data_IF_981940228681
#
_entry.id   IF_981940228681
#
_cell.length_a   1.000
_cell.length_b   1.000
_cell.length_c   1.000
_cell.angle_alpha   90.00
_cell.angle_beta   90.00
_cell.angle_gamma   90.00
#
_symmetry.space_group_name_H-M   'P 1'
#
loop_
_entity.id
_entity.type
_entity.pdbx_description
1 polymer ?
#
# COMPACT_ATOMS: atom_id res chain seq x y z
N UNK A 1 -6.58 17.96 -21.83
CA UNK A 1 -5.10 18.13 -22.48
C UNK A 1 -4.25 19.15 -21.50
N UNK A 2 -4.78 20.07 -20.36
CA UNK A 2 -3.82 20.87 -19.81
C UNK A 2 -3.68 20.91 -18.39
N UNK A 3 -4.11 19.94 -17.85
CA UNK A 3 -4.05 19.77 -16.08
C UNK A 3 -2.12 19.70 -15.98
N UNK A 4 -1.41 19.15 -16.94
CA UNK A 4 -0.11 18.98 -17.14
C UNK A 4 0.53 20.24 -16.95
N UNK A 5 0.18 20.85 -18.23
CA UNK A 5 1.22 22.01 -18.69
C UNK A 5 0.92 23.12 -17.66
N UNK A 6 -0.50 23.29 -17.23
CA UNK A 6 -1.01 24.27 -16.29
C UNK A 6 0.13 24.53 -14.83
N UNK A 7 0.48 23.06 -14.60
CA UNK A 7 0.96 22.57 -13.83
C UNK A 7 2.61 22.56 -13.53
N UNK A 8 3.12 22.16 -14.57
CA UNK A 8 4.82 21.86 -14.87
C UNK A 8 5.56 23.12 -16.14
N UNK A 9 4.41 23.68 -16.57
CA UNK A 9 4.50 24.39 -17.88
C UNK A 9 5.37 24.12 -18.91
N UNK A 10 6.53 24.62 -19.60
CA UNK A 10 7.07 23.78 -20.92
C UNK A 10 7.78 22.95 -20.04
N UNK A 11 8.37 22.99 -18.88
CA UNK A 11 9.77 22.00 -18.15
C UNK A 11 8.50 21.11 -17.76
N UNK A 12 8.27 20.06 -18.55
CA UNK A 12 7.81 18.97 -18.06
C UNK A 12 8.28 18.03 -17.52
N UNK A 13 8.60 17.39 -16.21
CA UNK A 13 10.19 16.81 -15.64
C UNK A 13 10.02 15.52 -16.27
N UNK A 14 10.87 14.91 -16.18
CA UNK A 14 10.95 13.44 -16.85
C UNK A 14 10.12 12.33 -15.52
N UNK A 15 10.60 11.02 -15.70
CA UNK A 15 9.68 10.21 -15.49
C UNK A 15 10.59 10.10 -14.48
N UNK A 16 12.09 9.74 -14.59
CA UNK A 16 12.81 9.27 -13.73
C UNK A 16 12.78 10.85 -12.03
N UNK A 17 13.03 11.61 -12.80
CA UNK A 17 12.60 12.51 -12.26
C UNK A 17 11.42 13.06 -11.27
N UNK A 18 10.51 12.84 -11.53
CA UNK A 18 8.87 12.51 -10.92
C UNK A 18 9.18 11.60 -10.08
N UNK A 19 9.58 10.02 -10.58
CA UNK A 19 10.00 9.27 -9.51
C UNK A 19 10.47 9.12 -8.47
N UNK A 20 11.84 10.23 -8.56
CA UNK A 20 12.96 10.20 -7.69
C UNK A 20 12.50 11.28 -6.66
N UNK A 21 11.53 12.20 -7.04
CA UNK A 21 10.90 13.14 -6.10
C UNK A 21 9.42 12.23 -4.99
N UNK A 22 8.81 11.13 -5.65
CA UNK A 22 8.18 10.60 -5.06
C UNK A 22 8.44 9.51 -4.35
N UNK A 23 8.99 8.55 -4.52
CA UNK A 23 10.20 7.96 -3.93
C UNK A 23 11.56 8.09 -4.42
N UNK A 24 11.98 8.30 -2.74
CA UNK A 24 13.96 8.56 -2.72
C UNK A 24 14.64 7.43 -3.22
N UNK A 25 14.08 6.67 -2.84
CA UNK A 25 15.29 5.17 -3.38
C UNK A 25 14.88 4.17 -4.34
N UNK A 26 15.44 3.37 -5.33
CA UNK A 26 15.62 2.49 -5.96
C UNK A 26 14.80 1.48 -5.62
N UNK A 27 14.57 1.14 -4.53
CA UNK A 27 14.00 -0.04 -3.71
C UNK A 27 12.41 0.50 -3.35
N UNK A 28 11.91 1.19 -3.06
CA UNK A 28 11.14 1.96 -3.29
C UNK A 28 9.82 2.31 -4.31
N UNK A 29 10.82 2.36 -5.73
CA UNK A 29 10.86 2.14 -6.81
C UNK A 29 10.18 0.91 -7.28
N UNK A 30 10.88 -0.09 -7.39
CA UNK A 30 10.65 -1.47 -7.34
C UNK A 30 9.08 -1.84 -6.74
N UNK A 31 9.12 -1.14 -5.88
CA UNK A 31 8.47 -1.36 -4.45
C UNK A 31 6.81 -0.91 -4.91
N UNK A 32 6.52 0.44 -5.44
CA UNK A 32 5.45 0.93 -5.99
C UNK A 32 5.56 0.38 -6.92
N UNK A 33 6.04 -0.19 -7.69
CA UNK A 33 6.03 -0.52 -9.39
C UNK A 33 4.97 -2.26 -9.08
N UNK A 34 5.80 -3.11 -7.97
CA UNK A 34 4.86 -4.27 -7.58
C UNK A 34 3.74 -4.16 -7.49
N UNK A 35 3.09 -3.03 -6.71
CA UNK A 35 2.14 -2.70 -6.00
C UNK A 35 1.20 -2.37 -7.24
N UNK A 36 2.03 -1.72 -7.68
CA UNK A 36 0.30 -1.27 -8.78
C UNK A 36 0.72 -2.35 -9.96
N UNK A 37 1.44 -3.17 -10.14
CA UNK A 37 0.99 -4.50 -11.40
C UNK A 37 0.13 -5.52 -10.66
N UNK A 38 0.29 -5.58 -9.08
CA UNK A 38 -0.26 -6.46 -8.54
C UNK A 38 -2.05 -5.79 -8.55
N UNK A 39 -1.74 -5.17 -8.10
CA UNK A 39 -3.43 -4.58 -7.75
C UNK A 39 -3.92 -4.43 -8.97
N UNK A 40 -3.52 -4.10 -10.35
CA UNK A 40 -3.86 -4.12 -11.79
C UNK A 40 -4.27 -5.40 -12.05
N UNK A 41 -3.62 -6.52 -11.84
CA UNK A 41 -3.33 -7.67 -12.51
C UNK A 41 -4.69 -8.41 -11.45
N UNK A 42 -5.31 -7.99 -10.08
CA UNK A 42 -5.97 -8.35 -9.47
C UNK A 42 -7.60 -8.04 -9.77
N UNK A 43 -7.13 -6.67 -10.36
CA UNK A 43 -8.31 -5.79 -10.91
C UNK A 43 -8.94 -6.72 -12.09
N UNK A 44 -8.26 -6.72 -12.63
CA UNK A 44 -8.20 -7.48 -14.54
C UNK A 44 -8.34 -9.09 -14.29
N UNK A 45 -7.91 -9.82 -13.45
CA UNK A 45 -8.04 -11.35 -13.80
C UNK A 45 -8.27 -11.88 -12.71
N UNK A 46 -8.59 -10.81 -11.48
CA UNK A 46 -9.19 -11.87 -9.56
C UNK A 46 -10.31 -11.03 -9.34
N UNK A 47 -11.13 -10.06 -10.60
CA UNK A 47 -12.60 -8.87 -10.53
C UNK A 47 -13.02 -9.69 -8.87
N UNK A 48 -13.48 -10.95 -9.15
CA UNK A 48 -14.24 -11.65 -7.83
C UNK A 48 -13.35 -11.61 -6.43
N UNK A 49 -12.35 -11.41 -6.38
CA UNK A 49 -11.96 -11.43 -5.30
C UNK A 49 -11.53 -9.73 -5.09
N UNK A 50 -10.57 -9.13 -5.76
CA UNK A 50 -10.45 -7.77 -5.67
C UNK A 50 -11.28 -6.46 -5.52
N UNK A 51 -12.88 -7.33 -5.48
CA UNK A 51 -14.23 -5.89 -5.67
C UNK A 51 -14.64 -6.59 -3.68
N UNK A 52 -14.05 -7.56 -3.54
CA UNK A 52 -14.99 -8.43 -2.33
C UNK A 52 -14.05 -8.18 -0.93
N UNK A 53 -13.80 -7.07 -0.28
CA UNK A 53 -13.31 -7.05 1.37
C UNK A 53 -13.12 -8.40 1.89
N UNK A 54 -14.30 -8.87 1.96
CA UNK A 54 -13.87 -10.50 2.72
C UNK A 54 -13.23 -11.48 2.15
N UNK A 55 -13.24 -11.62 1.28
CA UNK A 55 -12.29 -12.57 0.09
C UNK A 55 -10.63 -12.05 0.40
N UNK A 56 -10.54 -10.61 0.15
CA UNK A 56 -9.34 -9.83 0.39
C UNK A 56 -8.83 -10.10 1.57
N UNK A 57 -9.80 -9.87 3.42
CA UNK A 57 -9.51 -10.33 4.17
C UNK A 57 -9.02 -11.36 4.97
N UNK A 58 -9.94 -12.09 3.68
CA UNK A 58 -9.35 -14.07 4.15
C UNK A 58 -8.39 -14.14 3.76
N UNK A 59 -8.20 -14.04 2.94
CA UNK A 59 -6.44 -14.42 1.52
C UNK A 59 -5.36 -13.83 2.54
N UNK A 60 -5.49 -12.43 2.39
CA UNK A 60 -4.50 -11.38 3.07
C UNK A 60 -4.29 -11.98 5.02
N UNK A 61 -4.96 -12.36 5.30
CA UNK A 61 -5.22 -12.77 6.49
C UNK A 61 -5.29 -11.59 7.86
N UNK A 62 -5.99 -10.47 7.43
CA UNK A 62 -6.04 -9.23 8.20
C UNK A 62 -7.01 -9.05 8.06
N UNK A 63 -7.78 -8.20 9.84
CA UNK A 63 -9.14 -8.22 10.09
C UNK A 63 -9.73 -7.49 9.53
N UNK A 64 -9.25 -6.06 8.73
CA UNK A 64 -9.56 -5.05 8.38
C UNK A 64 -8.45 -4.49 7.18
N UNK A 65 -9.00 -5.06 5.73
CA UNK A 65 -8.69 -4.41 4.67
C UNK A 65 -8.95 -3.06 4.27
N UNK A 66 -7.63 -2.38 3.97
CA UNK A 66 -7.94 -0.45 4.14
C UNK A 66 -8.65 -0.48 2.13
N UNK A 67 -9.32 0.07 2.22
CA UNK A 67 -10.00 1.18 0.82
C UNK A 67 -8.99 2.47 0.45
N UNK A 68 -8.62 2.52 -0.45
CA UNK A 68 -8.10 3.82 -0.47
C UNK A 68 -9.89 4.34 -1.60
N UNK A 69 -10.28 5.04 -0.43
CA UNK A 69 -11.36 5.60 -1.54
C UNK A 69 -10.90 7.27 -2.44
N UNK A 70 -10.10 6.98 -3.26
CA UNK A 70 -10.20 8.31 -4.02
C UNK A 70 -10.00 7.37 -6.03
N UNK A 71 -10.69 8.64 -6.63
CA UNK A 71 -11.30 7.68 -7.74
C UNK A 71 -12.02 6.83 -8.37
N UNK A 72 -12.90 6.62 -9.47
CA UNK A 72 -13.76 5.88 -9.86
C UNK A 72 -13.04 4.66 -9.69
N UNK A 73 -11.83 4.55 -9.60
CA UNK A 73 -11.27 2.70 -8.87
C UNK A 73 -10.96 2.53 -7.35
N UNK A 74 -11.56 1.54 -7.32
CA UNK A 74 -11.55 0.85 -5.60
C UNK A 74 -9.59 0.37 -6.24
N UNK A 75 -9.19 0.90 -5.00
CA UNK A 75 -7.56 0.83 -4.50
C UNK A 75 -7.40 -0.17 -3.12
N UNK A 76 -6.61 -0.98 -3.36
CA UNK A 76 -6.26 -1.12 -2.17
C UNK A 76 -5.27 -0.67 -1.40
N UNK A 77 -5.07 -0.38 -0.07
CA UNK A 77 -4.13 0.23 0.49
C UNK A 77 -2.70 -0.58 0.23
N UNK A 78 -1.55 -0.21 0.43
CA UNK A 78 -0.12 -0.64 0.08
C UNK A 78 0.24 -1.95 1.12
N UNK A 79 -0.26 -1.96 2.87
CA UNK A 79 -0.26 -2.87 3.52
C UNK A 79 -1.38 -4.16 3.02
N UNK A 80 -2.46 -3.94 2.66
CA UNK A 80 -3.36 -5.14 1.98
C UNK A 80 -2.54 -5.84 1.03
N UNK A 81 -2.08 -5.33 0.06
CA UNK A 81 -1.85 -5.85 -1.04
C UNK A 81 -0.32 -6.60 -0.81
N UNK A 82 0.24 -5.92 0.35
CA UNK A 82 2.07 -6.79 0.08
C UNK A 82 1.03 -8.00 1.68
N UNK A 83 0.45 -7.84 1.97
CA UNK A 83 -0.23 -9.22 3.19
C UNK A 83 -0.92 -9.95 2.19
N UNK A 84 -1.50 -9.64 1.27
CA UNK A 84 -2.33 -10.39 0.01
C UNK A 84 -1.08 -11.30 -0.44
N UNK A 85 -0.15 -10.65 -1.24
CA UNK A 85 1.19 -11.25 -1.73
C UNK A 85 2.10 -12.29 -1.16
N UNK A 86 2.21 -11.39 0.32
CA UNK A 86 2.72 -12.85 1.45
C UNK A 86 2.03 -14.22 1.78
N UNK A 87 0.69 -14.03 1.53
CA UNK A 87 -0.60 -15.07 2.35
C UNK A 87 0.04 -16.48 1.03
N UNK A 88 -0.66 -17.43 2.10
CA UNK A 88 -0.47 -18.64 0.44
C UNK A 88 -1.49 -18.51 -0.34
N UNK A 89 -1.95 -17.62 -0.55
CA UNK A 89 -2.67 -17.07 -1.87
C UNK A 89 -1.38 -16.54 -3.53
N UNK A 90 -0.65 -15.83 -2.24
CA UNK A 90 0.49 -15.17 -3.63
C UNK A 90 1.32 -16.27 -3.60
N UNK A 91 1.96 -17.02 -2.72
CA UNK A 91 2.73 -17.93 -3.07
C UNK A 91 2.19 -18.87 -4.36
N UNK A 92 1.18 -19.39 -4.23
CA UNK A 92 0.35 -19.88 -5.19
C UNK A 92 0.11 -19.29 -6.76
N UNK A 93 -0.05 -17.32 -6.39
CA UNK A 93 0.25 -16.99 -8.02
C UNK A 93 1.41 -17.00 -8.29
N UNK A 94 2.84 -16.84 -7.85
CA UNK A 94 4.45 -16.87 -8.30
C UNK A 94 4.09 -17.91 -9.11
N UNK A 95 3.44 -19.20 -8.73
CA UNK A 95 3.55 -20.39 -9.75
C UNK A 95 3.04 -20.61 -10.95
N UNK A 96 1.85 -19.70 -10.77
CA UNK A 96 0.89 -20.37 -12.18
C UNK A 96 0.72 -18.70 -12.56
N UNK A 97 1.32 -17.62 -12.60
CA UNK A 97 1.11 -16.86 -13.20
C UNK A 97 1.79 -16.26 -14.76
N UNK A 98 2.46 -14.58 -14.90
CA UNK A 98 2.93 -14.60 -16.05
C UNK A 98 4.57 -14.13 -15.38
N UNK A 99 5.75 -14.50 -15.71
CA UNK A 99 6.43 -13.66 -14.98
C UNK A 99 6.69 -12.38 -14.47
N UNK A 100 6.04 -11.44 -15.05
CA UNK A 100 6.05 -10.06 -14.27
C UNK A 100 5.04 -10.31 -13.10
N UNK A 101 4.12 -10.88 -12.99
CA UNK A 101 3.10 -10.78 -12.21
C UNK A 101 4.01 -11.40 -10.41
N UNK A 102 4.40 -13.07 -11.07
CA UNK A 102 5.64 -13.40 -9.93
C UNK A 102 6.41 -12.54 -9.76
N UNK A 103 7.17 -12.14 -10.43
CA UNK A 103 8.41 -10.74 -9.82
C UNK A 103 7.97 -10.16 -9.09
N UNK A 104 6.46 -9.55 -9.32
CA UNK A 104 5.91 -8.70 -8.52
C UNK A 104 5.38 -8.90 -6.96
N UNK A 105 4.88 -10.31 -7.48
CA UNK A 105 4.19 -11.16 -5.72
C UNK A 105 5.66 -11.21 -4.95
N UNK A 106 6.85 -11.55 -5.80
CA UNK A 106 7.95 -12.13 -4.70
C UNK A 106 8.38 -10.80 -4.49
N UNK A 107 8.69 -9.66 -4.99
CA UNK A 107 9.43 -8.54 -4.38
C UNK A 107 8.34 -7.78 -2.92
N UNK A 108 6.73 -7.96 -3.22
CA UNK A 108 5.89 -7.41 -2.15
C UNK A 108 6.03 -8.89 -1.00
N UNK A 109 6.45 -10.29 -1.24
CA UNK A 109 6.66 -10.88 -0.23
C UNK A 109 7.63 -10.82 0.81
N UNK A 110 8.88 -10.47 -0.14
CA UNK A 110 10.15 -9.95 0.42
C UNK A 110 10.34 -8.48 1.17
N UNK A 111 9.23 -7.84 0.90
CA UNK A 111 8.95 -6.90 1.85
C UNK A 111 8.18 -6.77 3.21
N UNK A 112 7.16 -7.81 2.65
CA UNK A 112 6.58 -8.37 4.21
C UNK A 112 7.52 -8.77 5.37
N UNK A 113 8.79 -10.11 4.53
CA UNK A 113 9.88 -10.48 5.59
C UNK A 113 10.50 -9.24 6.26
N UNK A 114 10.94 -8.43 5.44
CA UNK A 114 11.83 -7.26 6.31
C UNK A 114 11.06 -6.49 7.63
N UNK A 115 9.76 -6.13 7.19
CA UNK A 115 9.09 -5.58 8.29
C UNK A 115 8.64 -6.39 9.54
N UNK A 116 8.44 -7.44 9.54
CA UNK A 116 8.51 -8.49 10.71
C UNK A 116 9.75 -8.54 11.41
N UNK A 117 10.79 -8.46 11.21
CA UNK A 117 11.97 -8.19 11.68
C UNK A 117 12.21 -6.74 12.59
N UNK A 118 11.13 -5.82 12.25
CA UNK A 118 11.49 -4.18 12.66
C UNK A 118 10.82 -4.22 14.32
N UNK A 119 9.40 -5.16 13.82
CA UNK A 119 8.48 -5.11 15.08
C UNK A 119 8.77 -5.75 16.50
N UNK A 120 9.75 -6.64 16.41
CA UNK A 120 10.51 -7.13 17.75
C UNK A 120 11.71 -6.49 18.53
N UNK A 121 11.93 -5.11 18.00
CA UNK A 121 12.93 -3.86 18.45
C UNK A 121 11.97 -2.82 19.06
N UNK A 122 10.95 -2.99 19.32
CA UNK A 122 9.93 -1.61 19.30
C UNK A 122 8.59 -1.59 20.33
N UNK A 123 8.26 -2.84 21.14
CA UNK A 123 7.22 -2.79 21.91
C UNK A 123 7.93 -1.46 23.05
N UNK A 124 7.86 -0.48 23.32
CA UNK A 124 7.40 0.86 23.84
C UNK A 124 6.88 1.48 24.19
N UNK A 125 5.80 1.37 25.18
CA UNK A 125 4.31 1.79 24.89
C UNK A 125 4.89 3.09 25.23
N UNK A 126 3.69 3.89 24.69
CA UNK A 126 3.18 4.99 25.00
C UNK A 126 1.48 5.00 24.72
N UNK A 127 0.55 4.95 26.32
CA UNK A 127 -0.35 5.20 26.35
C UNK A 127 -0.26 6.71 27.17
N UNK A 128 -0.82 7.99 26.07
CA UNK A 128 -0.86 9.21 27.11
C UNK A 128 -2.18 9.10 27.09
N UNK A 129 -2.80 8.93 28.61
CA UNK A 129 -4.22 9.22 28.89
C UNK A 129 -3.95 10.89 29.26
N UNK A 130 -4.77 11.68 28.80
CA UNK A 130 -4.49 12.98 29.34
C UNK A 130 -6.41 13.42 29.16
N UNK A 131 -6.49 13.02 30.45
CA UNK A 131 -7.97 13.50 30.72
C UNK A 131 -7.84 14.22 32.36
N UNK A 132 -7.62 15.62 32.62
CA UNK A 132 -8.08 16.26 34.14
C UNK A 132 -8.47 17.58 33.71
N UNK A 133 -9.52 17.89 33.28
CA UNK A 133 -10.41 18.51 34.02
C UNK A 133 -9.88 20.46 34.17
N UNK A 134 -10.88 21.16 33.43
CA UNK A 134 -11.05 22.24 33.06
C UNK A 134 -11.04 23.00 34.85
N UNK A 135 -9.91 23.74 34.34
CA UNK A 135 -10.20 25.14 35.49
C UNK A 135 -11.12 26.22 35.48
N UNK A 136 -11.84 26.25 36.23
CA UNK A 136 -12.78 27.34 36.49
C UNK A 136 -12.00 28.99 36.27
N UNK A 137 -13.47 29.68 35.82
CA UNK A 137 -12.68 31.30 35.79
C UNK A 137 -13.49 32.01 36.36
N UNK A 138 -13.13 32.90 37.09
CA UNK A 138 -14.09 34.25 38.15
C UNK A 138 -14.98 35.34 36.81
N UNK A 139 -15.68 35.43 37.33
CA UNK A 139 -16.44 36.50 37.08
C UNK A 139 -16.61 37.15 38.19
N UNK A 140 -16.11 39.41 37.71
CA UNK A 140 -15.95 39.99 38.61
C UNK A 140 -17.59 40.62 38.85
#
# INVERSE_FOLDING_TARGET
>A
MDRIQTRYGADTPTHDTLLAELFPTPDDWSTAQALALFDLYLRSYAVSIHMDPLKIATLAEIQSPERILHSHFLLWDDMTLIALASSSFGGKLIVNTAPNISDAVGILADVADTNEDMEDAGSASYYSDSSTNSQAAPCR
#
